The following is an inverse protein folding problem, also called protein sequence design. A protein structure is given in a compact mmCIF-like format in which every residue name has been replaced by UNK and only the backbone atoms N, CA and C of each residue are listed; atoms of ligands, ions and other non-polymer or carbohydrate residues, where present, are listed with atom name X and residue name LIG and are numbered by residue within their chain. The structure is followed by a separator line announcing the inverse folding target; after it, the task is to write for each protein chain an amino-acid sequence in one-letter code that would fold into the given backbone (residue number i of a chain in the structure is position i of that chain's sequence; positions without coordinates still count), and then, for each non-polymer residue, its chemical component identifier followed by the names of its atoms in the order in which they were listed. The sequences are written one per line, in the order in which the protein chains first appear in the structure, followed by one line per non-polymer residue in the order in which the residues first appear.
data_IF_840371786132
#
_entry.id   IF_840371786132
#
_cell.length_a   1.000
_cell.length_b   1.000
_cell.length_c   1.000
_cell.angle_alpha   90.00
_cell.angle_beta   90.00
_cell.angle_gamma   90.00
#
_symmetry.space_group_name_H-M   'P 1'
#
loop_
_entity.id
_entity.type
_entity.pdbx_description
1 polymer ?
#
# COMPACT_ATOMS: atom_id res chain seq x y z
N UNK A 1 5.60 -46.13 -59.67
CA UNK A 1 5.14 -45.48 -59.94
C UNK A 1 4.45 -44.76 -59.26
N UNK A 2 4.84 -43.57 -58.64
CA UNK A 2 4.25 -41.91 -57.87
C UNK A 2 3.32 -42.98 -56.46
N UNK A 3 3.84 -41.99 -55.08
CA UNK A 3 4.21 -41.17 -54.69
C UNK A 3 3.23 -40.43 -54.03
N UNK A 4 3.15 -39.83 -52.29
CA UNK A 4 3.66 -38.62 -52.17
C UNK A 4 1.29 -38.35 -51.37
N UNK A 5 1.19 -38.90 -50.48
CA UNK A 5 1.58 -37.54 -49.07
C UNK A 5 0.90 -36.46 -48.89
N UNK A 6 -0.16 -36.89 -47.88
CA UNK A 6 -1.22 -35.87 -47.71
C UNK A 6 -1.47 -35.93 -46.20
N UNK A 7 -0.90 -36.61 -44.92
CA UNK A 7 -1.40 -36.22 -44.18
C UNK A 7 -1.29 -34.62 -43.55
N UNK A 8 -2.98 -34.13 -43.47
CA UNK A 8 -2.88 -32.68 -43.15
C UNK A 8 -2.77 -32.57 -41.83
N UNK A 9 -1.50 -32.06 -41.62
CA UNK A 9 -1.30 -32.06 -40.19
C UNK A 9 -2.44 -30.89 -39.25
N UNK A 10 -2.83 -31.24 -38.27
CA UNK A 10 -4.19 -30.81 -37.38
C UNK A 10 -3.32 -29.39 -36.96
N UNK A 11 -2.79 -28.67 -37.88
CA UNK A 11 -2.15 -27.36 -36.70
C UNK A 11 -3.32 -26.72 -36.36
N UNK A 12 -3.73 -26.75 -34.75
CA UNK A 12 -4.47 -26.01 -34.04
C UNK A 12 -4.07 -26.13 -32.89
N UNK A 13 -2.80 -26.25 -32.34
CA UNK A 13 -2.58 -26.65 -30.87
C UNK A 13 -1.49 -25.51 -30.73
N UNK A 14 -1.06 -24.48 -31.05
CA UNK A 14 -0.24 -23.49 -30.41
C UNK A 14 -1.32 -21.47 -30.20
N UNK A 15 -2.15 -21.97 -30.81
CA UNK A 15 -2.92 -20.54 -30.45
C UNK A 15 -3.83 -20.57 -29.32
N UNK A 16 -4.14 -21.55 -28.24
CA UNK A 16 -4.70 -21.64 -27.10
C UNK A 16 -4.20 -21.24 -26.36
N UNK A 17 -2.98 -21.70 -26.20
CA UNK A 17 -1.85 -21.25 -24.89
C UNK A 17 -1.81 -19.97 -24.33
N UNK A 18 -1.69 -19.35 -26.00
CA UNK A 18 -1.01 -17.77 -25.54
C UNK A 18 -1.95 -16.75 -25.64
N UNK A 19 -3.59 -17.24 -25.92
CA UNK A 19 -4.49 -16.39 -25.86
C UNK A 19 -4.76 -16.46 -24.28
N UNK A 20 -4.74 -17.46 -23.89
CA UNK A 20 -5.29 -18.22 -22.72
C UNK A 20 -4.44 -17.84 -21.22
N UNK A 21 -3.07 -17.60 -21.62
CA UNK A 21 -2.01 -16.28 -20.88
C UNK A 21 -2.53 -15.17 -20.67
N UNK A 22 -2.59 -14.26 -22.05
CA UNK A 22 -3.05 -12.72 -22.31
C UNK A 22 -4.60 -12.64 -21.08
N UNK A 23 -5.39 -14.02 -21.51
CA UNK A 23 -6.90 -13.77 -21.16
C UNK A 23 -6.60 -13.58 -19.55
N UNK A 24 -5.86 -14.63 -18.82
CA UNK A 24 -5.29 -14.71 -17.47
C UNK A 24 -4.75 -13.70 -16.92
N UNK A 25 -3.47 -13.08 -17.68
CA UNK A 25 -3.18 -11.87 -17.40
C UNK A 25 -3.79 -10.19 -17.08
N UNK A 26 -4.69 -10.23 -17.91
CA UNK A 26 -5.44 -9.29 -18.28
C UNK A 26 -6.63 -9.61 -17.14
N UNK A 27 -7.24 -10.55 -16.89
CA UNK A 27 -8.29 -10.84 -15.65
C UNK A 27 -7.34 -10.58 -14.44
N UNK A 28 -5.94 -10.88 -14.84
CA UNK A 28 -5.65 -10.48 -13.09
C UNK A 28 -5.04 -9.28 -12.69
N UNK A 29 -4.97 -8.21 -13.98
CA UNK A 29 -4.75 -6.88 -13.90
C UNK A 29 -6.22 -5.72 -13.19
N UNK A 30 -7.29 -6.40 -13.82
CA UNK A 30 -8.48 -6.05 -13.48
C UNK A 30 -8.78 -6.29 -12.32
N UNK A 31 -8.73 -7.40 -12.01
CA UNK A 31 -9.19 -7.44 -10.21
C UNK A 31 -7.82 -6.83 -8.98
N UNK A 32 -6.89 -6.32 -9.63
CA UNK A 32 -5.69 -5.66 -9.16
C UNK A 32 -6.41 -3.97 -8.81
N UNK A 33 -6.64 -3.47 -10.59
CA UNK A 33 -7.10 -1.95 -10.43
C UNK A 33 -8.67 -2.41 -9.77
N UNK A 34 -9.99 -3.25 -9.81
CA UNK A 34 -10.92 -2.96 -8.66
C UNK A 34 -10.47 -2.84 -7.00
N UNK A 35 -9.50 -4.02 -6.67
CA UNK A 35 -9.13 -4.12 -5.39
C UNK A 35 -8.19 -2.56 -5.27
N UNK A 36 -7.27 -2.15 -5.80
CA UNK A 36 -7.21 -0.78 -5.98
C UNK A 36 -8.08 0.64 -6.02
N UNK A 37 -9.02 0.63 -6.49
CA UNK A 37 -10.47 1.18 -6.44
C UNK A 37 -11.08 1.31 -5.07
N UNK A 38 -11.27 0.13 -5.10
CA UNK A 38 -11.71 -0.50 -3.28
C UNK A 38 -11.40 0.58 -2.21
N UNK A 39 -9.85 0.47 -2.29
CA UNK A 39 -9.08 0.37 -1.46
C UNK A 39 -9.16 1.89 -1.03
N UNK A 40 -8.73 2.60 -1.88
CA UNK A 40 -8.96 4.28 -2.15
C UNK A 40 -9.91 4.82 -2.11
N UNK A 41 -11.15 3.82 -2.13
CA UNK A 41 -12.89 4.67 -1.95
C UNK A 41 -13.64 3.97 -1.56
N UNK A 42 -13.30 2.86 -0.49
CA UNK A 42 -14.30 2.27 0.54
C UNK A 42 -13.56 2.27 2.02
N UNK A 43 -14.03 2.12 3.08
CA UNK A 43 -13.97 1.63 4.36
C UNK A 43 -13.54 -0.28 4.16
N UNK A 44 -12.74 -0.25 4.66
CA UNK A 44 -11.99 -1.76 4.95
C UNK A 44 -13.22 -2.05 6.07
N UNK A 45 -13.76 -1.57 6.44
CA UNK A 45 -14.63 -2.07 7.77
C UNK A 45 -16.15 -2.39 7.16
N UNK A 46 -16.59 -1.33 6.57
CA UNK A 46 -18.12 -1.60 6.40
C UNK A 46 -18.38 -1.99 4.95
N UNK A 47 -17.22 -1.44 4.33
CA UNK A 47 -17.61 -1.48 2.39
C UNK A 47 -17.96 0.15 1.85
N UNK A 48 -18.70 0.85 3.23
CA UNK A 48 -19.22 2.00 2.40
C UNK A 48 -18.23 3.19 2.00
N UNK A 49 -18.28 4.10 1.10
CA UNK A 49 -17.41 5.09 0.82
C UNK A 49 -16.43 5.78 1.85
N UNK A 50 -15.32 5.99 1.54
CA UNK A 50 -14.56 6.63 2.67
C UNK A 50 -15.07 8.30 3.14
N UNK A 51 -15.51 8.66 4.03
CA UNK A 51 -15.95 10.08 4.74
C UNK A 51 -14.65 10.57 5.59
N UNK A 52 -14.41 11.75 5.28
CA UNK A 52 -13.80 12.35 6.55
C UNK A 52 -14.49 12.59 7.94
N UNK A 53 -13.72 12.17 9.30
CA UNK A 53 -12.58 11.96 9.35
C UNK A 53 -12.15 10.45 9.09
N UNK A 54 -11.15 10.25 8.08
CA UNK A 54 -10.66 9.00 7.68
C UNK A 54 -9.24 8.96 9.17
N UNK A 55 -9.38 7.20 9.38
CA UNK A 55 -8.31 6.66 9.88
C UNK A 55 -7.52 5.31 8.99
N UNK A 56 -6.06 5.44 9.57
CA UNK A 56 -5.04 4.19 8.99
C UNK A 56 -4.91 3.08 10.30
N UNK A 57 -4.71 1.87 10.09
CA UNK A 57 -4.05 1.45 11.20
C UNK A 57 -2.97 0.73 10.69
N UNK A 58 -2.16 0.35 11.92
CA UNK A 58 -1.14 -0.36 11.71
C UNK A 58 -0.68 -1.05 10.25
N UNK A 59 -1.57 -1.62 10.00
CA UNK A 59 -1.21 -2.54 8.68
C UNK A 59 -1.68 -1.99 7.86
N UNK A 60 -1.99 -0.89 7.71
CA UNK A 60 -2.62 -0.07 6.11
C UNK A 60 -3.56 0.08 5.48
N UNK A 61 -4.89 -0.87 6.41
CA UNK A 61 -6.17 -0.26 5.98
C UNK A 61 -6.77 0.76 6.56
N UNK A 62 -8.09 1.42 5.84
CA UNK A 62 -8.00 2.62 5.90
C UNK A 62 -10.06 2.62 5.92
N UNK A 63 -10.24 3.25 6.94
CA UNK A 63 -11.49 3.45 7.71
C UNK A 63 -11.97 4.71 8.37
N UNK A 64 -13.88 4.80 8.12
CA UNK A 64 -14.36 5.28 8.65
C UNK A 64 -14.27 5.48 10.61
N UNK A 65 -13.57 7.27 10.63
CA UNK A 65 -13.38 6.42 12.22
C UNK A 65 -14.92 6.69 13.19
N UNK A 66 -15.79 7.43 12.10
CA UNK A 66 -17.54 7.03 13.33
C UNK A 66 -17.63 5.46 13.26
N UNK A 67 -17.63 5.18 11.98
CA UNK A 67 -18.36 3.54 12.17
C UNK A 67 -17.18 2.40 12.70
N UNK A 68 -15.80 3.32 12.66
CA UNK A 68 -14.72 2.05 13.57
C UNK A 68 -15.15 2.62 14.92
N UNK A 69 -15.55 3.66 15.58
CA UNK A 69 -15.81 3.95 16.67
C UNK A 69 -17.00 3.04 17.10
N UNK A 70 -18.06 3.28 16.57
CA UNK A 70 -19.46 2.57 16.60
C UNK A 70 -19.30 0.97 16.74
N UNK A 71 -18.50 0.72 15.76
CA UNK A 71 -18.43 -0.49 15.58
C UNK A 71 -17.34 -1.49 17.32
N UNK A 72 -16.65 -0.40 17.76
CA UNK A 72 -15.87 -0.97 18.63
C UNK A 72 -16.94 -0.64 20.17
N UNK A 73 -17.85 0.20 20.53
CA UNK A 73 -18.70 0.53 21.49
C UNK A 73 -19.38 -0.54 21.32
N UNK A 74 -19.90 -1.05 20.16
CA UNK A 74 -20.96 -2.28 20.30
C UNK A 74 -19.88 -3.57 20.49
N UNK A 75 -18.56 -3.26 20.19
CA UNK A 75 -17.75 -5.09 20.23
C UNK A 75 -18.33 -6.10 19.08
N UNK A 76 -18.66 -5.18 17.99
CA UNK A 76 -18.87 -5.88 16.91
C UNK A 76 -17.84 -5.89 15.27
N UNK A 77 -16.02 -5.87 15.69
CA UNK A 77 -15.59 -5.92 15.05
C UNK A 77 -15.22 -7.25 14.72
N UNK A 78 -15.04 -7.45 13.08
CA UNK A 78 -15.05 -8.48 12.59
C UNK A 78 -13.49 -9.32 13.36
N UNK A 79 -13.67 -10.62 12.66
CA UNK A 79 -11.99 -11.18 13.80
C UNK A 79 -10.86 -10.85 13.24
N UNK A 80 -10.63 -10.20 12.07
CA UNK A 80 -9.58 -9.31 11.09
C UNK A 80 -9.22 -8.46 11.51
N UNK A 81 -10.21 -7.64 11.87
CA UNK A 81 -9.82 -6.03 12.78
C UNK A 81 -9.61 -6.18 14.31
N UNK A 82 -9.51 -7.32 14.73
CA UNK A 82 -9.78 -7.32 16.65
C UNK A 82 -8.42 -6.72 17.20
N UNK A 83 -7.50 -6.84 16.52
CA UNK A 83 -6.01 -6.10 16.82
C UNK A 83 -6.07 -4.93 17.09
N UNK A 84 -7.49 -3.65 16.72
CA UNK A 84 -7.70 -2.83 17.07
C UNK A 84 -8.57 -3.07 18.60
N UNK A 85 -7.88 -2.56 19.71
CA UNK A 85 -8.21 -2.46 20.95
C UNK A 85 -8.78 -1.03 21.46
N UNK A 86 -7.96 -0.15 20.75
CA UNK A 86 -8.37 1.13 21.39
C UNK A 86 -7.99 2.16 20.18
N UNK A 87 -8.24 3.49 20.67
CA UNK A 87 -8.17 4.45 18.94
C UNK A 87 -6.60 4.80 19.15
N UNK A 88 -5.86 4.14 20.04
CA UNK A 88 -4.08 4.47 20.19
C UNK A 88 -3.77 3.04 18.36
N UNK A 89 -4.40 2.63 18.29
CA UNK A 89 -3.93 1.39 17.22
C UNK A 89 -4.58 2.00 16.00
N UNK A 90 -5.03 2.98 16.08
CA UNK A 90 -5.48 3.80 14.52
C UNK A 90 -4.64 5.32 15.04
N UNK A 91 -4.25 5.56 13.32
CA UNK A 91 -3.90 7.60 13.30
C UNK A 91 -5.05 8.27 12.25
N UNK A 92 -5.04 9.37 12.54
CA UNK A 92 -6.33 10.07 11.45
C UNK A 92 -5.67 10.77 10.47
N UNK A 93 -6.01 10.72 8.60
CA UNK A 93 -5.16 10.97 8.38
C UNK A 93 -4.93 12.35 7.78
N UNK A 94 -4.29 13.02 7.79
CA UNK A 94 -4.59 14.83 7.63
C UNK A 94 -4.25 14.92 5.68
N UNK A 95 -5.40 15.50 5.47
CA UNK A 95 -5.67 15.51 3.82
C UNK A 95 -5.61 17.16 3.35
N UNK A 96 -4.79 17.98 4.15
CA UNK A 96 -4.69 19.30 3.95
C UNK A 96 -5.51 20.15 3.34
N UNK A 97 -6.83 20.06 4.41
CA UNK A 97 -7.64 20.77 3.64
C UNK A 97 -8.59 20.02 2.88
N UNK A 98 -8.07 19.30 2.44
CA UNK A 98 -9.24 18.59 1.20
C UNK A 98 -10.26 17.50 1.94
N UNK A 99 -11.57 18.00 1.66
CA UNK A 99 -12.33 17.25 1.97
C UNK A 99 -12.57 15.75 2.38
N UNK A 100 -12.19 15.16 0.98
CA UNK A 100 -12.32 13.61 0.46
C UNK A 100 -10.55 13.13 -0.06
N UNK A 101 -10.42 11.81 0.62
CA UNK A 101 -9.24 11.30 0.05
C UNK A 101 -8.81 10.89 -1.84
N UNK A 102 -9.70 11.03 -2.63
CA UNK A 102 -10.14 11.70 -3.76
C UNK A 102 -9.11 12.46 -4.73
N UNK A 103 -9.85 13.52 -3.34
CA UNK A 103 -9.52 14.89 -3.44
C UNK A 103 -7.98 15.09 -3.58
N UNK A 104 -7.23 14.47 -2.67
CA UNK A 104 -6.10 14.64 -2.18
C UNK A 104 -5.35 14.15 -3.13
N UNK A 105 -3.54 15.51 -3.42
CA UNK A 105 -2.69 15.27 -4.11
C UNK A 105 -1.63 15.50 -3.22
N UNK A 106 -0.38 14.57 -3.40
CA UNK A 106 0.56 14.69 -2.94
C UNK A 106 1.40 15.52 -3.12
N UNK A 107 1.43 16.65 -2.01
CA UNK A 107 2.34 18.05 -2.38
C UNK A 107 3.72 17.69 -2.93
N UNK A 108 4.81 16.37 -2.39
CA UNK A 108 5.53 16.46 -3.27
C UNK A 108 5.80 15.99 -4.51
N UNK A 109 5.04 15.28 -4.91
CA UNK A 109 4.86 14.97 -6.14
C UNK A 109 3.63 15.13 -7.42
N UNK A 110 3.19 16.17 -6.84
CA UNK A 110 1.59 16.51 -7.41
C UNK A 110 0.98 15.55 -7.95
N UNK A 111 0.76 14.19 -7.61
CA UNK A 111 -0.05 13.28 -7.55
C UNK A 111 -0.84 12.79 -6.72
N UNK A 112 -2.34 11.80 -7.08
CA UNK A 112 -3.37 11.55 -6.53
C UNK A 112 -2.71 10.39 -6.22
N UNK A 113 -3.55 9.65 -4.55
CA UNK A 113 -3.64 8.26 -4.33
C UNK A 113 -4.68 7.70 -5.53
N UNK A 114 -4.59 6.57 -6.77
CA UNK A 114 -5.42 6.67 -7.87
C UNK A 114 -4.96 4.99 -7.99
N UNK A 115 -6.13 4.48 -8.34
CA UNK A 115 -6.60 3.40 -8.84
C UNK A 115 -5.94 2.59 -10.18
N UNK A 116 -4.92 3.67 -11.04
CA UNK A 116 -4.61 2.78 -12.03
C UNK A 116 -2.86 3.17 -12.20
N UNK A 117 -2.52 3.75 -10.87
CA UNK A 117 -1.06 3.69 -10.46
C UNK A 117 -0.78 2.39 -9.42
N UNK A 118 0.64 1.98 -10.28
CA UNK A 118 1.49 1.11 -9.53
C UNK A 118 2.02 1.53 -8.48
N UNK A 119 1.89 2.50 -8.02
CA UNK A 119 2.71 3.28 -7.07
C UNK A 119 2.52 2.82 -5.74
N UNK A 120 3.31 3.28 -4.27
CA UNK A 120 2.98 3.03 -3.34
C UNK A 120 2.88 4.10 -2.62
N UNK A 121 1.85 4.80 -1.76
CA UNK A 121 1.89 5.92 -0.94
C UNK A 121 2.02 5.45 0.87
N UNK A 122 3.00 6.33 1.17
CA UNK A 122 3.32 6.39 2.45
C UNK A 122 2.74 6.93 3.57
N UNK A 123 2.30 6.32 4.86
CA UNK A 123 1.72 7.29 5.49
C UNK A 123 2.24 7.46 6.95
N UNK A 124 2.67 8.84 7.37
CA UNK A 124 3.84 8.80 8.26
C UNK A 124 2.59 8.85 9.92
N UNK A 125 2.83 8.23 10.55
CA UNK A 125 1.77 7.31 11.86
C UNK A 125 1.92 8.96 12.98
N UNK A 126 3.23 9.07 13.14
CA UNK A 126 2.93 10.16 14.14
C UNK A 126 2.12 11.61 14.20
N UNK A 127 2.28 12.03 12.73
CA UNK A 127 1.69 13.20 11.77
C UNK A 127 0.62 12.93 11.25
N UNK A 128 -0.16 11.90 10.76
CA UNK A 128 -1.07 12.04 9.67
C UNK A 128 -1.04 12.31 8.39
N UNK A 129 0.34 12.48 7.95
CA UNK A 129 0.51 12.90 6.18
C UNK A 129 1.01 11.80 5.54
N UNK A 130 0.28 11.72 4.32
CA UNK A 130 0.75 11.06 3.27
C UNK A 130 1.76 11.28 2.01
N UNK A 131 2.82 10.76 2.04
CA UNK A 131 3.76 10.63 0.71
C UNK A 131 3.49 9.55 -0.24
N UNK A 132 3.84 10.17 -1.66
CA UNK A 132 4.60 8.69 -2.86
C UNK A 132 6.04 8.62 -2.09
N UNK A 133 5.78 7.38 -2.27
CA UNK A 133 6.57 6.70 -2.04
C UNK A 133 8.08 6.89 -2.94
N UNK A 134 8.47 7.27 -3.87
CA UNK A 134 9.15 7.83 -4.69
C UNK A 134 9.82 9.14 -4.50
N UNK A 135 8.95 10.09 -4.28
CA UNK A 135 9.11 11.28 -3.87
C UNK A 135 9.56 11.56 -2.59
N UNK A 136 9.33 10.55 -1.32
CA UNK A 136 9.62 11.22 -0.02
C UNK A 136 11.07 9.98 0.15
N UNK A 137 11.59 9.33 -0.89
CA UNK A 137 12.89 8.65 -0.57
C UNK A 137 13.82 9.57 -1.78
N UNK A 138 13.35 10.14 -2.67
CA UNK A 138 14.41 11.25 -3.73
C UNK A 138 14.44 12.37 -2.29
N UNK A 139 13.76 12.80 -1.71
CA UNK A 139 14.33 13.90 -0.54
C UNK A 139 15.11 13.29 0.41
N UNK A 140 14.89 12.31 0.78
CA UNK A 140 15.34 11.92 2.21
C UNK A 140 17.16 11.63 1.57
N UNK A 141 17.04 11.25 0.46
CA UNK A 141 18.89 11.05 -0.15
C UNK A 141 18.72 12.60 -0.18
N UNK A 142 18.09 13.53 -0.72
CA UNK A 142 19.12 15.07 -0.98
C UNK A 142 18.95 15.18 0.66
N UNK A 143 18.57 15.32 1.25
CA UNK A 143 19.27 15.56 2.54
C UNK A 143 20.44 14.94 3.20
N UNK A 144 20.58 13.49 2.80
CA UNK A 144 21.86 13.05 3.16
C UNK A 144 22.94 13.67 2.56
N UNK A 145 23.26 14.31 1.39
CA UNK A 145 23.99 14.41 0.43
C UNK A 145 24.16 15.86 0.87
N UNK A 146 23.44 17.14 1.32
CA UNK A 146 23.72 18.44 1.88
C UNK A 146 24.23 17.95 3.14
N UNK A 147 24.10 17.18 3.78
CA UNK A 147 24.84 17.00 5.30
C UNK A 147 25.79 15.96 5.41
N UNK A 148 26.21 15.44 4.09
CA UNK A 148 27.84 15.00 3.95
C UNK A 148 28.83 16.29 3.60
N UNK A 149 28.11 17.06 2.68
CA UNK A 149 28.89 18.21 2.33
C UNK A 149 29.31 19.40 2.91
N UNK A 150 28.24 19.25 4.00
CA UNK A 150 28.25 20.37 5.46
C UNK A 150 29.76 19.87 6.47
N UNK A 151 29.81 18.51 6.46
CA UNK A 151 30.60 18.20 7.30
C UNK A 151 31.85 17.91 6.90
N UNK A 152 32.30 18.37 5.87
CA UNK A 152 33.63 18.93 5.20
C UNK A 152 34.43 20.00 5.55
N UNK A 153 33.65 20.80 5.86
CA UNK A 153 34.20 22.23 6.45
C UNK A 153 34.46 22.70 8.34
N UNK A 154 34.03 21.41 8.81
CA UNK A 154 34.13 21.80 10.40
C UNK A 154 34.23 20.08 10.79
N UNK A 155 35.57 20.50 11.44
CA UNK A 155 36.60 19.33 11.80
C UNK A 155 36.16 18.54 13.46
N UNK A 156 37.19 17.34 14.04
CA UNK A 156 36.96 16.79 14.80
C UNK A 156 36.07 15.48 14.44
N UNK A 157 36.62 14.41 14.59
CA UNK A 157 36.30 13.50 15.01
C UNK A 157 36.15 12.93 16.42
N UNK A 158 35.33 12.55 17.27
CA UNK A 158 34.58 11.86 18.27
C UNK A 158 33.85 10.82 17.73
N UNK A 159 34.88 9.97 17.58
CA UNK A 159 34.27 8.43 17.49
C UNK A 159 34.06 7.50 19.10
N UNK A 160 32.58 7.51 18.72
CA UNK A 160 32.29 7.16 19.93
C UNK A 160 31.46 6.01 19.65
N UNK A 161 32.75 4.72 20.57
CA UNK A 161 32.15 3.36 19.91
C UNK A 161 31.18 2.87 20.71
N UNK A 162 29.74 2.85 20.39
CA UNK A 162 28.95 2.03 20.97
C UNK A 162 27.52 1.84 19.53
N UNK A 163 27.95 0.24 19.27
CA UNK A 163 27.46 -0.15 18.25
C UNK A 163 26.18 -0.47 19.07
N UNK A 164 25.10 0.43 19.35
CA UNK A 164 24.04 0.97 19.10
C UNK A 164 23.06 1.15 17.87
N UNK A 165 22.12 0.41 17.32
CA UNK A 165 21.56 0.58 16.04
C UNK A 165 21.00 1.82 16.11
N UNK A 166 21.77 3.08 15.70
CA UNK A 166 21.12 4.13 15.91
C UNK A 166 19.89 4.20 14.88
N UNK A 167 18.82 4.75 15.47
CA UNK A 167 17.32 4.42 14.97
C UNK A 167 17.24 6.23 14.45
N UNK A 168 17.51 5.90 13.03
CA UNK A 168 17.93 7.33 12.00
C UNK A 168 16.19 7.75 12.21
N UNK A 169 16.27 8.83 12.85
CA UNK A 169 15.44 9.75 12.95
C UNK A 169 15.19 10.94 11.93
N UNK A 170 14.23 10.96 11.10
CA UNK A 170 13.37 11.88 9.80
C UNK A 170 12.55 12.75 10.33
N UNK A 171 12.19 13.90 9.65
CA UNK A 171 11.84 14.78 9.76
C UNK A 171 10.59 14.95 8.70
N UNK A 172 8.68 14.94 9.14
CA UNK A 172 7.98 15.23 7.71
C UNK A 172 8.56 16.25 7.26
N UNK A 173 7.98 16.27 5.89
CA UNK A 173 8.21 17.66 5.19
C UNK A 173 7.56 18.81 5.04
N UNK A 174 6.27 18.46 5.71
CA UNK A 174 4.86 19.30 5.60
C UNK A 174 4.99 19.97 6.93
N UNK A 175 5.17 19.50 8.15
CA UNK A 175 5.23 19.64 9.44
C UNK A 175 6.25 19.57 10.49
N UNK A 176 6.97 19.18 9.69
CA UNK A 176 8.45 19.03 10.94
C UNK A 176 8.73 18.14 12.08
N UNK A 177 7.51 17.48 11.99
CA UNK A 177 7.55 16.29 12.73
C UNK A 177 8.22 14.73 12.64
N UNK A 178 9.03 14.70 13.96
CA UNK A 178 9.72 13.52 14.20
C UNK A 178 9.24 12.28 14.21
N UNK A 179 9.90 11.00 13.25
CA UNK A 179 9.59 10.26 12.66
C UNK A 179 10.58 8.96 12.68
N UNK A 180 10.10 8.03 13.03
CA UNK A 180 11.23 6.69 12.70
C UNK A 180 10.31 5.87 11.62
N UNK A 181 11.49 5.03 10.97
CA UNK A 181 11.12 3.65 10.03
C UNK A 181 10.00 3.12 10.30
N UNK A 182 9.86 2.54 11.40
CA UNK A 182 8.36 1.79 12.10
C UNK A 182 6.84 2.74 12.24
N UNK A 183 7.13 4.13 11.59
CA UNK A 183 6.00 5.22 12.08
C UNK A 183 5.70 5.23 10.34
N UNK A 184 6.71 4.43 9.45
CA UNK A 184 5.73 4.57 7.86
C UNK A 184 5.29 3.60 7.48
N UNK A 185 3.85 3.96 7.15
CA UNK A 185 2.90 2.61 6.85
C UNK A 185 3.02 2.64 5.67
N UNK A 186 3.01 1.58 4.71
CA UNK A 186 2.73 1.87 3.29
C UNK A 186 1.45 1.44 3.51
N UNK A 187 1.01 2.32 2.31
CA UNK A 187 -0.78 2.35 1.97
C UNK A 187 -0.98 1.02 0.73
N UNK A 188 -2.22 0.55 0.33
CA UNK A 188 -2.41 -0.20 -0.61
C UNK A 188 -1.04 -0.89 -1.09
N UNK A 189 -0.72 -2.14 0.22
CA UNK A 189 0.41 -3.19 -0.29
C UNK A 189 -0.35 -4.93 -1.28
N UNK A 190 -1.17 -4.41 -2.07
CA UNK A 190 -1.54 -5.30 -3.13
C UNK A 190 -0.94 -6.79 -2.96
N UNK A 191 0.51 -6.62 -2.21
CA UNK A 191 1.56 -7.92 -1.97
C UNK A 191 0.68 -8.49 -0.90
N UNK A 192 -0.03 -7.81 0.33
CA UNK A 192 -0.27 -8.83 1.19
C UNK A 192 -1.74 -9.36 1.00
N UNK A 193 -2.62 -8.41 -0.05
CA UNK A 193 -4.44 -8.68 -0.04
C UNK A 193 -4.35 -9.89 -1.10
N UNK A 194 -3.13 -9.83 -1.95
CA UNK A 194 -3.38 -11.00 -3.19
C UNK A 194 -2.98 -12.71 -2.53
N UNK A 195 -2.25 -12.76 -1.54
CA UNK A 195 -2.08 -13.61 -1.00
C UNK A 195 -3.12 -14.43 0.20
N UNK A 196 -3.84 -13.31 0.92
CA UNK A 196 -4.95 -13.69 1.43
C UNK A 196 -5.91 -14.09 0.86
N UNK A 197 -6.19 -13.84 -0.47
CA UNK A 197 -7.00 -13.85 -1.71
C UNK A 197 -7.01 -15.76 -2.33
N UNK A 198 -5.67 -15.87 -2.80
CA UNK A 198 -5.10 -16.69 -3.09
C UNK A 198 -4.64 -18.09 -1.89
N UNK A 199 -4.88 -17.61 -0.39
CA UNK A 199 -5.11 -18.69 0.49
C UNK A 199 -6.60 -19.01 0.57
N UNK A 200 -7.69 -17.92 0.29
CA UNK A 200 -9.36 -18.70 0.48
C UNK A 200 -9.38 -19.29 -0.65
N UNK A 201 -8.84 -18.71 -2.12
CA UNK A 201 -9.35 -19.71 -2.90
C UNK A 201 -8.89 -21.30 -3.19
N UNK A 202 -7.85 -21.68 -2.64
CA UNK A 202 -6.70 -22.53 -2.37
C UNK A 202 -7.62 -23.40 -1.35
N UNK A 203 -8.36 -22.80 -0.01
CA UNK A 203 -9.24 -23.41 1.19
C UNK A 203 -10.63 -23.85 0.43
N UNK A 204 -10.81 -23.19 -0.56
CA UNK A 204 -11.84 -23.33 -1.36
C UNK A 204 -11.84 -24.30 -2.09
N UNK A 205 -11.26 -24.39 -2.94
CA UNK A 205 -10.76 -25.47 -3.61
C UNK A 205 -11.00 -26.93 -3.25
N UNK A 206 -10.20 -27.10 -1.70
CA UNK A 206 -10.11 -27.97 -1.10
C UNK A 206 -11.30 -28.67 -0.25
N UNK A 207 -12.00 -27.83 -0.18
CA UNK A 207 -13.46 -28.07 0.74
C UNK A 207 -14.48 -28.55 -0.23
N UNK A 208 -14.06 -28.49 -1.69
CA UNK A 208 -15.20 -29.12 -2.59
C UNK A 208 -14.51 -30.13 -3.23
N UNK A 209 -13.53 -31.07 -2.94
CA UNK A 209 -13.04 -32.42 -3.22
C UNK A 209 -12.79 -33.48 -2.43
N UNK A 210 -13.94 -33.44 -0.76
CA UNK A 210 -13.97 -34.42 -0.11
C UNK A 210 -15.55 -34.27 0.00
#
# INVERSE_FOLDING_TARGET
MSGVGGNISSRKDMIVETVDKKFIEQGELEKKNDFLRSYWTNCALTGDSLTTPIVVTRTGHLMNKISLVEAMLRKKLPKEYRFIRSLKDVSEIDLLGEKSLNSYVCPLSQRKPAVSTSRQFLFVWKCGHIFDSEALKYLEKEQEIINENDKSENSEKIENPNNDEVCEVRKCPICGAEYEACDIIPLCSYTFSHQETLKMKKKMKHSQKK
#
